data_IF_313945620389
#
_entry.id   IF_313945620389
#
_cell.length_a   1.000
_cell.length_b   1.000
_cell.length_c   1.000
_cell.angle_alpha   90.00
_cell.angle_beta   90.00
_cell.angle_gamma   90.00
#
_symmetry.space_group_name_H-M   'P 1'
#
loop_
_entity.id
_entity.type
_entity.pdbx_description
1 polymer ?
#
# COMPACT_ATOMS: atom_id res chain seq x y z
N UNK A 1 -30.69 18.18 -11.63
CA UNK A 1 -29.48 18.18 -11.90
C UNK A 1 -29.22 17.00 -11.19
N UNK A 2 -29.71 15.91 -11.80
CA UNK A 2 -28.81 14.41 -11.46
C UNK A 2 -27.69 14.35 -11.82
N UNK A 3 -26.54 14.91 -12.59
CA UNK A 3 -25.75 14.44 -13.63
C UNK A 3 -24.61 14.94 -12.89
N UNK A 4 -24.86 16.27 -11.89
CA UNK A 4 -23.87 16.72 -11.29
C UNK A 4 -23.59 15.53 -10.32
N UNK A 5 -24.06 14.99 -9.52
CA UNK A 5 -24.21 13.93 -8.56
C UNK A 5 -23.46 12.61 -8.91
N UNK A 6 -23.77 12.43 -10.37
CA UNK A 6 -23.24 10.87 -11.03
C UNK A 6 -21.88 11.32 -11.11
N UNK A 7 -21.64 12.60 -11.52
CA UNK A 7 -19.92 12.71 -11.54
C UNK A 7 -18.96 12.46 -10.55
N UNK A 8 -19.52 13.64 -9.35
CA UNK A 8 -19.58 13.56 -8.31
C UNK A 8 -18.74 12.32 -7.61
N UNK A 9 -20.04 11.24 -7.69
CA UNK A 9 -20.07 10.13 -7.16
C UNK A 9 -18.81 8.77 -7.81
N UNK A 10 -19.07 9.02 -8.99
CA UNK A 10 -17.87 8.42 -10.04
C UNK A 10 -16.38 8.80 -9.78
N UNK A 11 -16.18 10.13 -9.64
CA UNK A 11 -14.93 10.71 -9.15
C UNK A 11 -14.68 10.35 -7.85
N UNK A 12 -15.19 10.32 -6.59
CA UNK A 12 -15.55 10.19 -5.32
C UNK A 12 -14.72 8.54 -5.38
N UNK A 13 -15.21 7.14 -6.20
CA UNK A 13 -15.21 6.11 -6.01
C UNK A 13 -14.29 5.92 -6.92
N UNK A 14 -13.80 6.34 -7.93
CA UNK A 14 -12.34 6.38 -8.78
C UNK A 14 -11.37 6.92 -8.08
N UNK A 15 -11.77 7.88 -7.46
CA UNK A 15 -10.24 8.54 -6.29
C UNK A 15 -10.03 7.26 -5.29
N UNK A 16 -11.16 6.58 -4.41
CA UNK A 16 -11.15 5.82 -3.37
C UNK A 16 -10.28 4.56 -3.52
N UNK A 17 -10.50 3.95 -4.75
CA UNK A 17 -10.33 3.03 -5.88
C UNK A 17 -8.32 3.11 -5.49
N UNK A 18 -8.17 4.59 -6.53
CA UNK A 18 -6.94 4.50 -7.04
C UNK A 18 -6.09 4.74 -5.53
N UNK A 19 -6.62 5.78 -4.30
CA UNK A 19 -5.96 6.09 -3.01
C UNK A 19 -5.69 3.88 -2.37
N UNK A 20 -6.91 3.06 -2.57
CA UNK A 20 -6.41 2.04 -1.84
C UNK A 20 -5.49 1.34 -2.91
N UNK A 21 -5.20 1.71 -4.38
CA UNK A 21 -3.73 0.94 -4.42
C UNK A 21 -2.89 1.89 -4.04
N UNK A 22 -2.78 2.68 -4.39
CA UNK A 22 -1.79 3.69 -3.55
C UNK A 22 -0.99 3.61 -2.50
N UNK A 23 -1.77 3.20 -1.41
CA UNK A 23 -1.36 2.61 0.13
C UNK A 23 -1.35 1.29 -0.24
N UNK A 24 -0.83 0.10 -0.71
CA UNK A 24 0.01 -0.31 -0.87
C UNK A 24 0.29 -1.42 0.58
N UNK A 25 0.45 -0.75 1.61
CA UNK A 25 0.37 -1.36 2.57
C UNK A 25 -0.88 -2.20 3.72
N UNK A 26 -0.79 -3.75 3.43
CA UNK A 26 -2.39 -3.88 3.94
C UNK A 26 -2.20 -3.43 5.45
N UNK A 27 -3.25 -3.61 6.31
CA UNK A 27 -3.72 -3.26 7.56
C UNK A 27 -2.40 -3.90 8.38
N UNK A 28 -2.49 -5.19 8.37
CA UNK A 28 -1.89 -6.02 8.62
C UNK A 28 -0.10 -6.08 8.31
N UNK A 29 0.41 -5.28 7.23
CA UNK A 29 1.58 -5.39 6.87
C UNK A 29 2.40 -4.33 8.40
N UNK A 30 3.84 -5.14 8.73
CA UNK A 30 4.32 -4.54 9.52
C UNK A 30 5.82 -4.31 9.51
N UNK A 31 6.00 -3.46 8.86
CA UNK A 31 7.77 -2.97 8.33
C UNK A 31 8.42 -2.88 9.41
N UNK A 32 9.87 -3.03 9.64
CA UNK A 32 10.50 -3.31 10.92
C UNK A 32 12.02 -3.09 10.19
N UNK A 33 12.55 -1.94 10.67
CA UNK A 33 14.11 -1.87 10.45
C UNK A 33 15.06 -2.54 10.84
N UNK A 34 15.35 -3.22 9.87
CA UNK A 34 16.93 -4.24 10.45
C UNK A 34 18.21 -3.46 10.04
N UNK A 35 18.72 -2.64 11.55
CA UNK A 35 20.21 -1.63 10.92
C UNK A 35 21.11 -2.60 10.44
N UNK A 36 21.65 -3.68 11.16
CA UNK A 36 21.95 -4.76 11.21
C UNK A 36 22.54 -5.01 9.50
N UNK A 37 21.44 -4.79 8.88
CA UNK A 37 21.56 -5.28 7.07
C UNK A 37 20.91 -4.49 6.27
N UNK A 38 20.93 -3.14 6.96
CA UNK A 38 20.25 -1.38 6.16
C UNK A 38 19.10 -1.84 5.50
N UNK A 39 18.36 -2.96 5.94
CA UNK A 39 17.13 -3.18 5.09
C UNK A 39 16.22 -3.17 6.00
N UNK A 40 14.61 -3.41 5.39
CA UNK A 40 13.22 -3.02 5.97
C UNK A 40 12.85 -4.69 5.45
N UNK A 41 12.08 -5.32 6.65
CA UNK A 41 11.60 -6.43 6.44
C UNK A 41 10.41 -6.58 8.04
N UNK A 42 9.32 -7.06 6.88
CA UNK A 42 7.79 -6.74 7.36
C UNK A 42 7.72 -8.27 8.11
N UNK A 43 7.06 -8.14 9.58
CA UNK A 43 7.39 -9.23 10.27
C UNK A 43 5.86 -10.10 9.95
N UNK A 44 4.99 -9.91 8.83
CA UNK A 44 3.85 -10.52 8.56
C UNK A 44 3.93 -11.23 7.67
N UNK A 45 4.31 -10.42 6.47
CA UNK A 45 4.66 -11.39 5.10
C UNK A 45 6.07 -11.97 4.99
N UNK A 46 6.99 -11.36 5.72
CA UNK A 46 8.36 -12.10 5.98
C UNK A 46 9.42 -10.88 4.50
N UNK A 47 8.55 -9.71 3.79
CA UNK A 47 8.79 -9.55 2.55
C UNK A 47 10.51 -8.58 3.16
N UNK A 48 10.86 -8.45 2.09
CA UNK A 48 12.19 -7.71 2.51
C UNK A 48 12.16 -6.45 1.50
N UNK A 49 12.67 -5.60 1.79
CA UNK A 49 13.24 -4.43 1.46
C UNK A 49 14.40 -3.42 1.19
N UNK A 50 15.32 -3.85 0.18
CA UNK A 50 16.56 -2.78 0.67
C UNK A 50 16.25 -1.44 0.73
N UNK A 51 16.71 -0.46 1.57
CA UNK A 51 16.82 0.90 1.73
C UNK A 51 16.73 1.21 3.04
N UNK A 52 17.04 2.57 3.50
CA UNK A 52 17.00 3.51 4.54
C UNK A 52 15.48 3.84 4.46
N UNK A 53 14.74 4.20 3.93
CA UNK A 53 13.14 4.31 3.94
C UNK A 53 12.44 3.12 4.07
N UNK A 54 11.27 3.72 4.40
CA UNK A 54 10.05 2.66 5.55
C UNK A 54 9.58 2.39 3.86
N UNK A 55 9.06 1.63 3.45
CA UNK A 55 8.45 1.09 2.11
C UNK A 55 6.51 1.25 1.91
N UNK A 56 6.75 2.18 1.03
CA UNK A 56 5.35 2.39 1.44
C UNK A 56 3.64 1.53 0.63
N UNK A 57 4.36 -0.14 0.64
CA UNK A 57 3.98 -0.49 -0.69
C UNK A 57 4.36 -2.01 0.21
N UNK A 58 3.47 -3.12 0.36
CA UNK A 58 3.50 -4.29 0.96
C UNK A 58 3.95 -4.80 0.11
N UNK A 59 5.34 -6.04 0.41
CA UNK A 59 5.90 -6.59 -0.89
C UNK A 59 5.91 -7.73 -1.01
N UNK A 60 4.79 -8.58 -0.39
CA UNK A 60 4.26 -9.77 -0.31
C UNK A 60 4.16 -10.85 -1.64
N UNK A 61 4.90 -11.23 -1.58
CA UNK A 61 4.95 -12.12 -3.03
C UNK A 61 4.10 -12.98 -3.18
N UNK A 62 3.44 -13.45 -1.96
CA UNK A 62 2.28 -14.49 -2.28
C UNK A 62 0.56 -13.51 -3.14
N UNK A 63 0.96 -11.95 -2.88
CA UNK A 63 0.08 -11.29 -3.56
C UNK A 63 -0.38 -11.71 -4.86
N UNK A 64 -0.76 -12.02 -5.31
CA UNK A 64 -1.16 -12.39 -7.09
C UNK A 64 -1.68 -10.83 -7.18
N UNK A 65 -1.60 -10.13 -8.52
CA UNK A 65 -2.70 -9.13 -8.66
C UNK A 65 -4.04 -9.45 -8.86
#
# INVERSE_FOLDING_TARGET
MPLLLLLLLAGVFGYFLWRRSASGLTRDCRWRQQRAKSQWRCSYCGAVAPGGEAPRICGNPQRKP
#
